data_IF_733987299134
#
_entry.id   IF_733987299134
#
_cell.length_a   1.000
_cell.length_b   1.000
_cell.length_c   1.000
_cell.angle_alpha   90.00
_cell.angle_beta   90.00
_cell.angle_gamma   90.00
#
_symmetry.space_group_name_H-M   'P 1'
#
loop_
_entity.id
_entity.type
_entity.pdbx_description
1 polymer ?
#
# COMPACT_ATOMS: atom_id res chain seq x y z
N UNK A 1 -8.10 -11.23 13.00
CA UNK A 1 -9.67 -10.94 12.21
C UNK A 1 -10.05 -12.04 11.20
N UNK A 2 -11.43 -11.87 10.94
CA UNK A 2 -11.94 -13.03 10.11
C UNK A 2 -11.23 -12.97 8.66
N UNK A 3 -10.65 -14.21 8.15
CA UNK A 3 -10.35 -13.74 6.30
C UNK A 3 -11.39 -14.80 5.66
N UNK A 4 -11.87 -14.05 4.34
CA UNK A 4 -12.82 -14.44 3.57
C UNK A 4 -12.10 -15.20 2.33
N UNK A 5 -12.75 -16.06 1.48
CA UNK A 5 -12.40 -16.52 0.18
C UNK A 5 -13.93 -16.68 -0.72
N UNK A 6 -13.38 -15.83 -1.43
CA UNK A 6 -14.74 -15.35 -2.20
C UNK A 6 -14.52 -15.21 -3.57
N UNK A 7 -15.14 -15.72 -4.88
CA UNK A 7 -15.34 -14.67 -6.21
C UNK A 7 -16.03 -13.52 -5.97
N UNK A 8 -14.92 -12.52 -6.66
CA UNK A 8 -15.36 -11.36 -6.36
C UNK A 8 -15.57 -10.70 -7.69
N UNK A 9 -16.67 -9.50 -7.82
CA UNK A 9 -17.12 -8.95 -9.18
C UNK A 9 -15.93 -8.09 -9.65
N UNK A 10 -15.58 -7.96 -10.84
CA UNK A 10 -14.57 -6.84 -11.26
C UNK A 10 -15.74 -5.56 -11.58
N UNK A 11 -16.03 -4.75 -11.19
CA UNK A 11 -17.26 -3.55 -11.44
C UNK A 11 -16.38 -2.12 -11.73
N UNK A 12 -14.94 -2.17 -11.82
CA UNK A 12 -14.12 -0.75 -12.53
C UNK A 12 -12.76 -1.31 -12.75
N UNK A 13 -12.30 -0.89 -14.17
CA UNK A 13 -10.99 -1.39 -14.39
C UNK A 13 -10.22 -0.14 -15.38
N UNK A 14 -9.40 0.31 -15.11
CA UNK A 14 -8.70 1.60 -15.74
C UNK A 14 -7.26 0.97 -16.03
N UNK A 15 -6.62 1.52 -17.16
CA UNK A 15 -4.95 1.42 -17.47
C UNK A 15 -4.57 2.56 -16.99
N UNK A 16 -4.13 2.87 -15.66
CA UNK A 16 -3.56 4.39 -15.51
C UNK A 16 -2.45 4.54 -16.51
N UNK A 17 -1.60 3.46 -16.73
CA UNK A 17 -0.26 3.54 -18.06
C UNK A 17 -0.07 2.47 -18.46
N UNK A 18 0.59 2.03 -19.18
CA UNK A 18 0.78 0.58 -20.06
C UNK A 18 1.26 -0.24 -18.98
N UNK A 19 1.50 -0.22 -17.91
CA UNK A 19 1.80 -1.27 -17.09
C UNK A 19 1.45 -0.80 -15.49
N UNK A 20 0.49 -0.56 -15.55
CA UNK A 20 -0.53 -0.10 -14.21
C UNK A 20 -2.00 -0.21 -14.69
N UNK A 21 -2.70 -1.12 -13.58
CA UNK A 21 -4.29 -1.91 -13.84
C UNK A 21 -4.51 -1.24 -12.32
N UNK A 22 -5.64 -0.18 -12.42
CA UNK A 22 -6.62 -0.03 -11.48
C UNK A 22 -7.64 -0.75 -11.54
N UNK A 23 -8.02 -2.24 -10.46
CA UNK A 23 -9.17 -2.84 -10.51
C UNK A 23 -9.98 -2.45 -9.30
N UNK A 24 -11.49 -2.08 -9.56
CA UNK A 24 -12.33 -1.84 -8.69
C UNK A 24 -13.14 -3.58 -8.47
N UNK A 25 -13.20 -4.06 -7.27
CA UNK A 25 -13.87 -4.61 -7.08
C UNK A 25 -15.50 -5.00 -6.12
N UNK A 26 -16.09 -5.92 -5.99
CA UNK A 26 -17.33 -5.77 -5.14
C UNK A 26 -17.49 -7.36 -4.60
N UNK A 27 -17.97 -7.65 -3.31
CA UNK A 27 -18.87 -8.96 -3.02
C UNK A 27 -20.53 -8.52 -3.16
N UNK A 28 -21.33 -8.69 -4.54
CA UNK A 28 -22.40 -9.14 -4.83
C UNK A 28 -23.38 -9.68 -4.14
N UNK A 29 -23.21 -10.59 -3.06
CA UNK A 29 -23.45 -11.62 -2.36
C UNK A 29 -23.92 -10.90 -0.84
N UNK A 30 -22.42 -9.89 -0.24
CA UNK A 30 -22.75 -9.47 1.00
C UNK A 30 -22.31 -8.09 0.88
N UNK A 31 -22.31 -7.35 2.13
CA UNK A 31 -21.26 -6.19 2.84
C UNK A 31 -20.43 -6.88 2.09
N UNK A 32 -19.34 -5.86 1.96
CA UNK A 32 -17.26 -6.34 2.26
C UNK A 32 -17.48 -5.93 3.63
N UNK A 33 -16.38 -6.59 4.34
CA UNK A 33 -15.76 -6.29 5.74
C UNK A 33 -14.94 -5.34 5.90
N UNK A 34 -14.88 -4.49 7.00
CA UNK A 34 -14.40 -3.49 7.43
C UNK A 34 -12.40 -3.85 6.53
N UNK A 35 -12.00 -2.97 6.11
CA UNK A 35 -10.24 -3.00 5.51
C UNK A 35 -9.76 -1.81 5.90
N UNK A 36 -8.33 -2.50 6.64
CA UNK A 36 -7.52 -1.17 6.81
C UNK A 36 -6.33 -0.84 5.81
N UNK A 37 -5.86 0.32 6.22
CA UNK A 37 -4.33 1.03 5.23
C UNK A 37 -3.43 -0.04 5.67
N UNK A 38 -3.20 -0.35 4.38
CA UNK A 38 -1.76 -1.53 4.53
C UNK A 38 -1.83 -2.66 4.20
N UNK A 39 -3.20 -3.33 4.70
CA UNK A 39 -3.91 -4.79 4.15
C UNK A 39 -3.70 -4.74 2.89
N UNK A 40 -3.87 -6.27 3.04
CA UNK A 40 -3.60 -6.90 0.97
C UNK A 40 -4.80 -7.87 0.53
N UNK A 41 -4.68 -8.57 -0.02
CA UNK A 41 -5.70 -9.46 -0.81
C UNK A 41 -5.05 -10.57 -1.65
N UNK A 42 -4.72 -11.97 -1.54
CA UNK A 42 -3.93 -12.70 -2.69
C UNK A 42 -4.79 -13.53 -3.37
N UNK A 43 -4.91 -12.61 -4.64
CA UNK A 43 -5.80 -13.03 -5.71
C UNK A 43 -4.94 -14.45 -6.43
N UNK A 44 -6.06 -14.88 -7.16
CA UNK A 44 -6.01 -16.50 -8.12
C UNK A 44 -5.61 -15.54 -9.38
N UNK A 45 -4.66 -15.94 -10.34
CA UNK A 45 -4.66 -16.15 -11.24
C UNK A 45 -4.48 -17.05 -12.65
N UNK A 46 -6.14 -16.47 -13.10
CA UNK A 46 -6.39 -17.60 -13.96
C UNK A 46 -5.72 -17.02 -14.98
N UNK A 47 -5.81 -18.18 -16.26
CA UNK A 47 -5.86 -17.89 -17.74
C UNK A 47 -4.33 -17.41 -17.93
N UNK A 48 -3.19 -18.31 -17.06
CA UNK A 48 -1.43 -18.09 -16.54
C UNK A 48 -1.19 -19.50 -16.67
N UNK A 49 -0.82 -20.29 -17.28
CA UNK A 49 -0.30 -22.09 -17.11
C UNK A 49 1.02 -21.47 -16.34
N UNK A 50 1.65 -20.84 -16.27
CA UNK A 50 2.92 -20.52 -15.38
C UNK A 50 3.00 -19.89 -14.26
N UNK A 51 1.52 -19.73 -13.75
CA UNK A 51 1.35 -18.73 -12.46
C UNK A 51 0.64 -19.83 -11.72
N UNK A 52 1.59 -20.61 -10.66
CA UNK A 52 0.91 -21.62 -9.85
C UNK A 52 0.56 -20.97 -8.42
N UNK A 53 1.18 -19.79 -7.78
CA UNK A 53 0.66 -19.15 -6.34
C UNK A 53 -0.34 -17.86 -7.02
N UNK A 54 -1.27 -17.79 -6.31
CA UNK A 54 -1.57 -16.21 -5.91
C UNK A 54 -0.65 -15.13 -5.79
N UNK A 55 -1.31 -13.78 -5.98
CA UNK A 55 -0.58 -12.36 -6.23
C UNK A 55 -1.16 -11.37 -4.60
N UNK A 56 -0.21 -11.23 -4.14
CA UNK A 56 -0.52 -10.48 -3.22
C UNK A 56 -0.86 -8.85 -3.10
N UNK A 57 -2.05 -8.65 -3.14
CA UNK A 57 -1.99 -6.41 -3.61
C UNK A 57 -2.64 -6.19 -2.67
N UNK A 58 -1.92 -5.16 -2.18
CA UNK A 58 -2.26 -4.07 -1.48
C UNK A 58 -3.61 -3.33 -1.84
N UNK A 59 -4.47 -3.42 -0.78
CA UNK A 59 -5.69 -2.69 -1.15
C UNK A 59 -5.31 -1.49 -1.00
N UNK A 60 -5.51 -0.46 -2.52
CA UNK A 60 -5.33 0.77 -3.02
C UNK A 60 -6.61 1.49 -2.09
N UNK A 61 -7.85 1.58 -2.47
CA UNK A 61 -9.04 2.28 -1.67
C UNK A 61 -10.18 1.52 -1.03
N UNK A 62 -11.05 2.04 -0.50
CA UNK A 62 -11.97 1.13 0.28
C UNK A 62 -13.77 2.00 0.14
N UNK A 63 -14.47 2.05 -0.11
CA UNK A 63 -15.94 2.49 -0.32
C UNK A 63 -17.05 1.53 0.89
N UNK A 64 -17.22 1.74 1.53
CA UNK A 64 -18.19 0.89 2.42
C UNK A 64 -19.57 1.69 2.01
N UNK A 65 -19.75 2.61 1.83
CA UNK A 65 -20.85 2.24 0.69
C UNK A 65 -21.59 1.86 -0.51
N UNK A 66 -20.12 2.18 -1.18
CA UNK A 66 -20.52 1.74 -2.53
C UNK A 66 -19.95 0.04 -2.51
N UNK A 67 -19.78 -0.35 -1.38
CA UNK A 67 -19.42 -1.76 -1.23
C UNK A 67 -18.09 -2.11 -1.84
N UNK A 68 -17.55 -1.22 -2.36
CA UNK A 68 -16.07 -1.82 -3.04
C UNK A 68 -14.67 -1.65 -2.79
N UNK A 69 -13.98 -1.91 -3.12
CA UNK A 69 -11.83 -2.04 -3.09
C UNK A 69 -11.76 -1.80 -4.21
N UNK A 70 -10.53 -0.76 -4.08
CA UNK A 70 -9.71 -0.83 -5.54
C UNK A 70 -8.39 -1.43 -5.65
N UNK A 71 -7.72 -1.86 -6.46
CA UNK A 71 -6.46 -2.67 -6.11
C UNK A 71 -5.47 -2.04 -7.60
N UNK A 72 -4.12 -1.24 -6.96
CA UNK A 72 -4.08 -0.78 -7.94
C UNK A 72 -2.71 -1.92 -8.02
N UNK A 73 -2.19 -2.20 -9.24
CA UNK A 73 -1.17 -3.59 -9.87
C UNK A 73 -0.29 -3.41 -10.81
N UNK A 74 0.82 -3.24 -10.36
CA UNK A 74 1.44 -2.82 -11.21
C UNK A 74 2.23 -4.42 -12.54
N UNK A 75 2.28 -4.22 -13.81
CA UNK A 75 2.10 -5.30 -14.43
C UNK A 75 3.42 -6.32 -14.86
N UNK A 76 4.65 -6.22 -13.58
CA UNK A 76 5.99 -6.96 -13.38
C UNK A 76 5.86 -8.30 -14.16
N UNK A 77 5.25 -9.25 -14.04
CA UNK A 77 5.14 -10.55 -13.80
C UNK A 77 3.73 -11.30 -15.21
N UNK A 78 3.99 -12.08 -15.54
CA UNK A 78 3.22 -13.45 -16.09
C UNK A 78 1.81 -13.10 -15.33
N UNK A 79 1.72 -13.53 -14.07
CA UNK A 79 0.51 -13.48 -13.22
C UNK A 79 -0.15 -12.01 -13.12
N UNK A 80 0.54 -10.76 -12.85
CA UNK A 80 0.10 -9.65 -13.01
C UNK A 80 -0.24 -9.31 -14.07
N UNK A 81 0.29 -9.71 -15.31
CA UNK A 81 -0.41 -9.07 -16.77
C UNK A 81 -1.50 -10.20 -16.98
N UNK A 82 -1.15 -11.10 -16.34
CA UNK A 82 -2.31 -11.97 -16.60
C UNK A 82 -4.04 -10.98 -16.25
N UNK A 83 -3.59 -10.87 -15.07
CA UNK A 83 -4.84 -10.14 -14.27
C UNK A 83 -5.42 -8.65 -15.03
N UNK A 84 -4.37 -8.08 -16.40
CA UNK A 84 -4.66 -7.01 -17.10
C UNK A 84 -5.65 -7.56 -18.48
N UNK A 85 -6.09 -8.73 -18.56
CA UNK A 85 -6.91 -9.32 -19.27
C UNK A 85 -8.59 -9.12 -18.75
N UNK A 86 -8.55 -9.18 -17.25
CA UNK A 86 -9.89 -9.41 -16.68
C UNK A 86 -10.71 -8.07 -17.09
N UNK A 87 -12.02 -8.13 -17.26
CA UNK A 87 -12.84 -6.92 -17.98
C UNK A 87 -14.08 -6.55 -16.45
N UNK A 88 -14.76 -5.97 -17.05
CA UNK A 88 -16.01 -5.44 -15.84
C UNK A 88 -17.50 -6.80 -16.38
N UNK A 89 -17.28 -7.18 -15.21
CA UNK A 89 -18.24 -8.10 -14.94
C UNK A 89 -17.39 -9.24 -15.03
N UNK A 90 -16.41 -9.67 -14.94
CA UNK A 90 -15.76 -10.91 -14.58
C UNK A 90 -15.13 -10.89 -13.20
N UNK A 91 -15.52 -12.58 -12.54
CA UNK A 91 -15.17 -12.99 -11.69
C UNK A 91 -13.59 -13.51 -11.24
N UNK A 92 -13.32 -12.55 -9.90
CA UNK A 92 -11.79 -12.76 -9.33
C UNK A 92 -11.45 -13.76 -8.27
N UNK A 93 -11.39 -14.91 -8.07
CA UNK A 93 -11.20 -15.28 -6.63
C UNK A 93 -10.09 -14.58 -6.02
N UNK A 94 -10.53 -14.01 -5.08
CA UNK A 94 -9.98 -13.49 -3.64
C UNK A 94 -9.74 -14.16 -2.32
N UNK A 95 -8.65 -13.93 -1.36
CA UNK A 95 -8.23 -14.58 -0.26
C UNK A 95 -8.06 -12.49 0.75
N UNK A 96 -8.97 -12.42 1.35
CA UNK A 96 -8.86 -11.13 1.89
C UNK A 96 -9.86 -10.95 3.12
N UNK A 97 -9.89 -9.73 3.99
CA UNK A 97 -8.42 -8.93 3.91
C UNK A 97 -7.58 -9.50 4.52
N UNK A 98 -6.24 -9.39 4.24
CA UNK A 98 -5.24 -10.17 5.07
C UNK A 98 -3.90 -9.05 5.56
N UNK A 99 -3.60 -9.66 6.37
CA UNK A 99 -2.54 -9.09 6.93
C UNK A 99 -3.07 -7.65 8.47
N UNK A 100 -1.86 -7.41 9.11
CA UNK A 100 -2.58 -6.28 10.22
C UNK A 100 -2.03 -4.85 8.92
N UNK A 101 -3.17 -4.04 9.19
CA UNK A 101 -3.09 -2.61 8.57
C UNK A 101 -2.30 -1.27 9.45
N UNK A 102 -2.10 -0.13 8.88
CA UNK A 102 -1.35 0.86 10.08
C UNK A 102 -2.72 1.57 10.92
N UNK A 103 -1.99 1.79 12.38
CA UNK A 103 -3.53 1.83 12.87
C UNK A 103 -3.34 3.58 12.93
N UNK A 104 -4.65 3.63 12.69
CA UNK A 104 -5.16 5.00 13.35
C UNK A 104 -4.88 5.46 14.88
N UNK A 105 -4.64 7.10 14.58
CA UNK A 105 -4.54 7.60 16.31
C UNK A 105 -5.90 7.37 16.97
N UNK A 106 -5.21 7.38 17.91
CA UNK A 106 -6.47 7.36 19.02
C UNK A 106 -7.94 8.37 18.64
N UNK A 107 -8.89 8.26 18.67
CA UNK A 107 -9.74 9.18 18.46
C UNK A 107 -9.70 10.38 19.21
N UNK A 108 -9.31 10.46 20.58
CA UNK A 108 -9.11 11.27 21.71
C UNK A 108 -8.02 12.01 21.20
N UNK A 109 -7.22 11.16 20.36
CA UNK A 109 -5.85 12.50 19.93
C UNK A 109 -6.36 13.98 19.55
N UNK A 110 -5.16 14.56 20.15
CA UNK A 110 -5.14 16.05 18.93
C UNK A 110 -5.50 15.64 17.50
N UNK A 111 -5.46 16.54 16.35
CA UNK A 111 -4.98 16.71 15.24
C UNK A 111 -3.60 16.58 14.83
N UNK A 112 -3.15 14.97 14.02
CA UNK A 112 -1.86 14.65 14.23
C UNK A 112 -1.65 15.26 12.72
N UNK A 113 -0.36 15.81 12.66
CA UNK A 113 0.55 15.46 11.21
C UNK A 113 1.14 14.36 10.91
N UNK A 114 0.63 13.48 9.76
CA UNK A 114 1.39 12.26 9.51
C UNK A 114 2.33 12.94 7.98
N UNK A 115 3.52 12.20 7.53
CA UNK A 115 4.03 12.01 6.54
C UNK A 115 3.78 10.75 6.28
N UNK A 116 3.00 10.79 4.65
CA UNK A 116 2.99 8.73 4.04
C UNK A 116 3.77 9.04 3.01
N UNK A 117 4.95 8.11 3.18
CA UNK A 117 6.12 8.35 2.09
C UNK A 117 5.44 6.96 0.96
N UNK A 118 5.16 7.12 -0.13
CA UNK A 118 5.36 5.93 -1.42
C UNK A 118 6.28 6.08 -2.37
N UNK A 119 6.34 4.78 -2.91
CA UNK A 119 7.42 4.81 -3.80
C UNK A 119 6.99 3.59 -5.17
N UNK A 120 6.50 4.35 -6.66
CA UNK A 120 5.90 3.12 -7.42
C UNK A 120 4.53 2.50 -6.43
N UNK A 121 4.42 1.04 -6.96
CA UNK A 121 3.03 0.56 -6.40
C UNK A 121 2.73 1.13 -5.44
N UNK A 122 4.01 1.07 -4.13
CA UNK A 122 3.47 1.11 -2.66
C UNK A 122 3.13 2.40 -2.44
N UNK A 123 2.93 3.75 -3.57
CA UNK A 123 1.70 4.13 -2.99
C UNK A 123 0.21 3.78 -2.73
N UNK A 124 0.02 2.67 -3.41
CA UNK A 124 -1.14 2.12 -3.03
C UNK A 124 -2.09 1.95 -1.43
N UNK A 125 -1.14 1.39 -0.68
CA UNK A 125 -1.85 1.60 1.23
C UNK A 125 -1.83 2.76 1.24
N UNK A 126 -1.14 3.93 1.25
CA UNK A 126 -1.48 5.04 1.84
C UNK A 126 -2.07 6.05 1.06
N UNK A 127 -2.92 6.14 -0.20
CA UNK A 127 -4.48 6.80 -0.31
C UNK A 127 -5.15 6.28 0.70
N UNK A 128 -5.52 5.29 1.22
CA UNK A 128 -6.38 4.24 1.95
C UNK A 128 -6.20 5.28 3.25
N UNK A 129 -4.71 5.21 3.49
CA UNK A 129 -4.56 5.41 4.99
C UNK A 129 -4.81 7.62 4.98
N UNK A 130 -4.33 8.28 3.76
CA UNK A 130 -4.26 9.12 3.63
C UNK A 130 -6.07 9.68 3.76
N UNK A 131 -6.82 9.15 3.60
CA UNK A 131 -8.29 8.92 3.24
C UNK A 131 -8.62 8.65 4.80
N UNK A 132 -8.49 7.86 5.31
CA UNK A 132 -8.82 7.28 6.61
C UNK A 132 -8.81 8.50 7.76
N UNK A 133 -7.25 9.14 7.42
CA UNK A 133 -6.49 9.89 8.95
C UNK A 133 -7.14 11.24 8.40
N UNK A 134 -7.67 11.91 7.35
CA UNK A 134 -8.36 13.08 6.90
C UNK A 134 -10.03 13.18 7.73
N UNK A 135 -10.44 11.82 7.55
CA UNK A 135 -11.90 11.35 7.64
C UNK A 135 -12.05 11.65 9.22
N UNK A 136 -10.35 10.91 9.85
CA UNK A 136 -10.61 11.36 11.49
C UNK A 136 -9.96 12.93 11.92
N UNK A 137 -9.95 13.59 10.90
CA UNK A 137 -9.40 14.95 11.56
C UNK A 137 -7.76 15.14 11.73
N UNK A 138 -7.26 14.38 11.16
CA UNK A 138 -5.47 14.18 11.01
C UNK A 138 -5.58 15.10 9.64
N UNK A 139 -4.07 15.31 9.38
CA UNK A 139 -3.24 16.22 8.55
C UNK A 139 -2.46 15.43 7.84
N UNK A 140 -2.74 14.65 6.84
CA UNK A 140 -1.99 13.55 6.38
C UNK A 140 -1.06 14.67 4.90
N UNK A 141 0.30 14.34 5.03
CA UNK A 141 0.74 14.89 3.83
C UNK A 141 1.67 13.88 2.72
N UNK A 142 1.57 13.42 1.35
CA UNK A 142 1.59 12.72 1.10
C UNK A 142 3.24 12.89 0.42
N UNK A 143 4.15 12.40 0.50
CA UNK A 143 5.68 12.11 -0.31
C UNK A 143 5.48 10.99 -1.30
N UNK A 144 5.12 11.31 -2.35
CA UNK A 144 5.26 10.46 -3.57
C UNK A 144 6.77 10.75 -4.53
N UNK A 145 7.25 8.95 -4.44
CA UNK A 145 8.23 8.91 -5.54
C UNK A 145 8.66 8.13 -6.36
N UNK A 146 8.88 8.85 -7.75
CA UNK A 146 9.19 8.50 -9.01
C UNK A 146 10.43 7.94 -9.65
N UNK A 147 11.19 7.28 -10.63
CA UNK A 147 11.97 7.82 -11.68
C UNK A 147 11.94 8.69 -12.31
N UNK A 148 10.03 9.09 -12.88
CA UNK A 148 9.76 10.31 -13.71
C UNK A 148 8.47 10.66 -13.43
N UNK A 149 7.86 11.56 -13.45
CA UNK A 149 6.46 12.37 -13.64
C UNK A 149 5.38 11.29 -14.04
N UNK A 150 6.16 10.47 -14.98
CA UNK A 150 5.16 9.14 -15.42
C UNK A 150 4.50 7.95 -14.23
N UNK A 151 5.58 7.91 -13.30
CA UNK A 151 5.44 7.05 -12.25
C UNK A 151 4.73 7.21 -11.17
N UNK A 152 4.36 8.65 -11.30
CA UNK A 152 3.33 9.42 -10.30
C UNK A 152 1.92 9.39 -10.51
N UNK A 153 1.61 8.56 -9.58
CA UNK A 153 -0.30 8.55 -10.49
C UNK A 153 -1.11 8.46 -9.18
N UNK A 154 -1.87 8.80 -9.42
CA UNK A 154 -3.49 9.20 -8.50
C UNK A 154 -3.22 10.18 -7.78
N UNK A 155 -2.36 11.22 -8.24
CA UNK A 155 -1.95 12.02 -7.65
C UNK A 155 -3.34 13.38 -7.20
N UNK A 156 -4.43 13.28 -8.34
CA UNK A 156 -5.39 14.19 -8.15
C UNK A 156 -6.29 13.16 -6.86
N UNK A 157 -6.39 12.21 -6.38
CA UNK A 157 -7.41 11.56 -5.65
C UNK A 157 -6.27 11.77 -4.55
N UNK A 158 -5.03 12.16 -4.22
CA UNK A 158 -3.90 11.87 -2.92
C UNK A 158 -4.65 13.48 -2.41
N UNK A 159 -4.51 14.54 -3.98
CA UNK A 159 -4.55 15.48 -3.37
C UNK A 159 -6.21 16.30 -2.41
N UNK A 160 -7.49 15.32 -2.97
CA UNK A 160 -8.17 15.35 -1.95
C UNK A 160 -8.41 15.02 -0.66
N UNK A 161 -7.50 14.29 0.21
CA UNK A 161 -7.24 14.18 1.37
C UNK A 161 -6.27 14.46 2.10
N UNK A 162 -5.25 15.78 1.47
CA UNK A 162 -4.01 16.13 2.10
C UNK A 162 -3.34 16.98 1.28
N UNK A 163 -2.12 17.53 1.62
CA UNK A 163 -0.92 18.05 0.89
C UNK A 163 0.08 16.81 -0.35
N UNK A 164 -0.05 16.80 -0.79
CA UNK A 164 0.85 16.17 -2.18
C UNK A 164 2.32 16.88 -2.41
N UNK A 165 3.14 16.51 -2.23
CA UNK A 165 5.09 16.72 -2.27
C UNK A 165 5.05 15.76 -3.15
N UNK A 166 6.13 15.77 -4.39
CA UNK A 166 6.64 14.81 -5.28
C UNK A 166 8.41 15.25 -5.27
N UNK A 167 8.84 14.00 -5.81
CA UNK A 167 10.49 13.89 -5.87
C UNK A 167 10.53 12.89 -7.18
N UNK A 168 11.08 13.44 -7.91
CA UNK A 168 12.09 12.06 -9.13
C UNK A 168 12.68 12.44 -9.67
N UNK A 169 13.31 11.28 -9.77
CA UNK A 169 14.87 10.92 -9.77
C UNK A 169 15.39 11.99 -11.30
N UNK A 170 14.81 11.71 -12.22
CA UNK A 170 15.16 12.55 -13.65
C UNK A 170 14.48 14.52 -12.82
N UNK A 171 13.91 14.97 -12.31
CA UNK A 171 13.54 16.34 -11.99
C UNK A 171 12.32 16.65 -12.98
N UNK A 172 11.20 15.29 -13.33
CA UNK A 172 10.78 16.05 -14.03
C UNK A 172 9.18 16.31 -13.83
N UNK A 173 9.18 15.79 -12.53
CA UNK A 173 7.91 16.51 -11.97
C UNK A 173 8.38 16.92 -9.92
N UNK A 174 8.56 18.07 -9.28
CA UNK A 174 8.68 18.17 -7.92
C UNK A 174 10.19 18.44 -7.62
N UNK A 175 10.30 17.88 -6.84
CA UNK A 175 12.14 18.05 -6.38
C UNK A 175 12.27 16.94 -7.23
N UNK A 176 13.66 17.11 -7.58
CA UNK A 176 15.14 16.12 -7.84
C UNK A 176 15.13 15.24 -7.13
N UNK A 177 15.25 14.04 -7.06
CA UNK A 177 15.78 12.85 -6.33
C UNK A 177 14.93 12.03 -5.55
N UNK A 178 15.55 11.24 -4.56
CA UNK A 178 14.78 10.33 -3.38
C UNK A 178 13.74 11.08 -2.50
N UNK A 179 12.95 10.47 -2.23
CA UNK A 179 12.17 11.06 -1.05
C UNK A 179 12.45 11.48 0.10
N UNK A 180 13.52 10.87 0.51
CA UNK A 180 14.60 11.24 1.56
C UNK A 180 15.72 12.50 0.87
N UNK A 181 14.99 13.29 0.23
CA UNK A 181 16.26 14.36 -0.20
C UNK A 181 15.06 15.84 -0.38
N UNK A 182 14.15 15.55 -0.53
CA UNK A 182 12.83 16.12 -0.53
C UNK A 182 12.93 17.24 1.09
N UNK A 183 12.70 18.69 0.50
CA UNK A 183 12.95 19.76 1.38
C UNK A 183 11.86 19.77 2.42
N UNK A 184 11.13 19.17 2.73
CA UNK A 184 9.86 18.87 3.62
C UNK A 184 10.46 18.32 4.87
N UNK A 185 11.73 17.74 4.50
CA UNK A 185 12.21 16.93 5.74
C UNK A 185 12.51 18.09 6.56
N UNK A 186 13.06 19.22 6.46
CA UNK A 186 13.96 19.92 6.90
C UNK A 186 13.07 21.27 7.30
N UNK A 187 11.88 21.44 6.55
CA UNK A 187 11.15 22.55 6.38
C UNK A 187 9.47 22.45 7.18
N UNK A 188 9.53 21.26 7.61
CA UNK A 188 8.04 21.17 8.07
C UNK A 188 8.36 20.27 9.01
N UNK A 189 7.01 19.52 10.48
CA UNK A 189 6.90 18.87 11.43
C UNK A 189 6.25 18.22 11.17
N UNK A 190 6.17 16.98 11.87
CA UNK A 190 5.49 15.88 11.61
C UNK A 190 5.40 15.36 13.24
N UNK A 191 4.21 14.18 13.59
CA UNK A 191 4.10 13.58 14.25
C UNK A 191 4.64 11.83 14.16
N UNK A 192 4.34 11.66 12.64
CA UNK A 192 5.07 10.52 12.54
C UNK A 192 5.19 10.23 10.87
N UNK A 193 5.87 8.90 10.80
CA UNK A 193 5.87 8.31 9.67
C UNK A 193 5.15 7.35 8.73
N UNK A 194 4.68 7.11 8.12
CA UNK A 194 4.45 5.97 6.79
C UNK A 194 4.99 5.54 5.75
N UNK A 195 5.75 4.40 5.47
CA UNK A 195 6.06 4.21 4.21
C UNK A 195 5.55 2.74 3.62
N UNK A 196 5.58 2.83 2.24
CA UNK A 196 5.70 2.04 1.75
C UNK A 196 6.27 1.74 0.45
N UNK A 197 7.21 0.81 -0.16
CA UNK A 197 7.72 1.00 -1.53
C UNK A 197 9.01 -0.15 -1.47
N UNK A 198 10.08 -0.03 -2.47
CA UNK A 198 10.99 -0.95 -2.84
C UNK A 198 11.54 -0.54 -1.39
N UNK A 199 12.37 -1.86 0.09
CA UNK A 199 12.94 -2.01 0.80
C UNK A 199 14.52 -1.12 0.92
N UNK A 200 15.16 -0.72 -0.08
CA UNK A 200 16.22 0.30 0.03
C UNK A 200 15.43 1.59 0.26
N UNK A 201 14.10 1.99 -0.47
CA UNK A 201 13.58 3.21 0.24
C UNK A 201 12.85 3.50 1.32
N UNK A 202 12.32 2.40 1.67
CA UNK A 202 11.69 2.20 3.75
C UNK A 202 13.04 2.00 4.51
N UNK A 203 13.94 1.37 4.23
CA UNK A 203 15.39 1.44 5.25
C UNK A 203 15.75 3.34 5.28
N UNK A 204 15.95 3.78 4.16
CA UNK A 204 16.18 5.04 4.01
C UNK A 204 15.23 5.96 4.61
N UNK A 205 13.88 5.93 4.41
CA UNK A 205 13.15 6.57 5.25
C UNK A 205 13.04 6.58 6.87
N UNK A 206 13.33 4.94 7.16
CA UNK A 206 12.74 4.93 8.50
C UNK A 206 14.39 5.07 9.29
N UNK A 207 15.76 5.21 8.60
CA UNK A 207 16.69 5.98 9.22
C UNK A 207 16.35 7.20 9.02
N UNK A 208 16.34 8.24 8.03
CA UNK A 208 16.03 9.75 8.35
C UNK A 208 14.62 10.05 9.24
N UNK A 209 13.56 9.38 9.15
CA UNK A 209 12.94 9.26 10.37
C UNK A 209 13.03 9.49 11.80
N UNK A 210 14.44 8.07 11.99
CA UNK A 210 15.20 8.29 13.20
C UNK A 210 15.77 9.44 13.61
N UNK A 211 16.25 9.83 12.39
CA UNK A 211 17.38 11.22 12.91
C UNK A 211 16.34 12.46 13.59
N UNK A 212 15.14 12.14 12.82
CA UNK A 212 14.28 13.47 13.32
C UNK A 212 13.39 12.80 14.49
N UNK A 213 13.89 11.83 14.86
CA UNK A 213 13.27 11.33 16.63
C UNK A 213 11.79 10.94 15.84
N UNK A 214 10.77 10.45 14.62
CA UNK A 214 9.79 10.43 14.40
C UNK A 214 9.03 8.63 14.63
N UNK A 215 8.39 8.79 15.36
CA UNK A 215 7.74 7.09 14.95
C UNK A 215 7.58 6.78 13.66
N UNK A 216 7.74 5.28 13.11
CA UNK A 216 8.22 5.06 11.86
C UNK A 216 7.32 4.07 11.48
N UNK A 217 6.19 3.81 10.71
CA UNK A 217 5.63 2.17 10.44
C UNK A 217 6.16 1.92 8.96
N UNK A 218 6.70 1.10 8.17
CA UNK A 218 6.10 0.32 7.01
C UNK A 218 5.55 -0.89 6.66
N UNK A 219 4.74 -0.63 5.61
CA UNK A 219 4.54 -1.61 5.00
C UNK A 219 5.20 -2.19 3.74
N UNK A 220 5.72 -4.08 4.55
CA UNK A 220 6.57 -4.70 3.50
C UNK A 220 5.88 -5.53 2.40
N UNK A 221 7.00 -5.54 1.50
CA UNK A 221 6.12 -6.29 0.50
C UNK A 221 7.15 -7.69 0.41
N UNK A 222 7.30 -8.21 1.53
CA UNK A 222 7.86 -9.91 1.34
C UNK A 222 7.57 -10.66 -0.06
N UNK A 223 8.24 -11.50 -0.93
CA UNK A 223 7.23 -12.46 -1.54
C UNK A 223 6.55 -13.60 -0.50
N UNK A 224 5.35 -13.44 -1.50
CA UNK A 224 4.29 -14.59 -0.41
C UNK A 224 3.57 -16.04 -1.28
N UNK A 225 3.97 -17.03 -0.51
CA UNK A 225 2.96 -18.06 -1.10
C UNK A 225 1.61 -18.07 -0.84
N UNK A 226 1.37 -18.34 0.59
CA UNK A 226 -0.18 -18.32 1.23
C UNK A 226 -0.51 -17.74 1.53
N UNK A 227 -0.09 -16.31 1.99
CA UNK A 227 -0.84 -15.29 2.66
C UNK A 227 -1.57 -15.40 4.03
N UNK A 228 -1.22 -16.77 4.81
CA UNK A 228 -2.09 -16.96 5.59
C UNK A 228 -0.90 -17.38 6.75
N UNK A 229 0.21 -17.26 7.07
CA UNK A 229 1.16 -17.94 7.81
C UNK A 229 1.45 -19.52 7.40
N UNK A 230 1.09 -20.33 6.47
CA UNK A 230 1.41 -21.32 6.66
C UNK A 230 2.58 -22.14 6.42
N UNK A 231 3.36 -21.25 5.14
CA UNK A 231 4.17 -21.76 4.03
C UNK A 231 5.54 -20.89 4.65
N UNK A 232 5.72 -20.01 5.09
CA UNK A 232 6.88 -19.38 5.85
C UNK A 232 7.59 -18.40 4.74
N UNK A 233 6.72 -18.39 3.74
CA UNK A 233 8.11 -17.80 2.43
C UNK A 233 7.57 -16.39 2.70
N UNK A 234 7.11 -15.48 3.31
CA UNK A 234 7.22 -14.17 3.72
C UNK A 234 7.72 -14.02 5.06
N UNK A 235 8.56 -14.40 5.67
CA UNK A 235 9.07 -14.70 6.53
C UNK A 235 10.40 -13.30 6.56
N UNK A 236 10.11 -12.19 7.72
CA UNK A 236 11.54 -11.64 8.21
C UNK A 236 11.83 -11.26 9.05
N UNK A 237 12.69 -11.09 9.46
CA UNK A 237 14.07 -11.08 10.89
C UNK A 237 13.38 -9.63 11.54
N UNK A 238 13.12 -9.91 12.76
CA UNK A 238 12.73 -8.89 13.68
C UNK A 238 13.44 -9.17 14.97
N UNK A 239 13.50 -7.99 15.73
CA UNK A 239 13.74 -8.20 16.97
C UNK A 239 13.38 -8.75 18.01
N UNK A 240 11.84 -9.31 17.30
CA UNK A 240 10.89 -10.51 18.05
C UNK A 240 11.64 -11.91 17.57
N UNK A 241 12.60 -12.07 16.50
CA UNK A 241 12.72 -13.22 16.16
C UNK A 241 12.18 -13.21 14.12
N UNK A 242 11.83 -14.23 14.05
CA UNK A 242 11.26 -13.90 12.62
C UNK A 242 9.62 -14.32 12.21
N UNK A 243 9.41 -13.62 12.05
CA UNK A 243 7.80 -13.41 11.85
C UNK A 243 7.50 -12.93 10.60
N UNK A 244 6.19 -14.02 10.48
CA UNK A 244 5.00 -13.63 8.91
C UNK A 244 4.68 -12.79 8.75
N UNK A 245 5.64 -12.00 7.27
CA UNK A 245 4.87 -10.08 7.27
C UNK A 245 3.25 -11.11 6.70
N UNK A 246 2.53 -11.84 6.19
CA UNK A 246 1.42 -11.94 5.96
C UNK A 246 0.53 -12.10 7.03
N UNK A 247 1.37 -12.70 8.54
CA UNK A 247 -0.32 -12.07 9.39
C UNK A 247 0.44 -11.71 10.44
N UNK A 248 1.87 -11.28 10.70
CA UNK A 248 2.26 -10.41 12.27
C UNK A 248 2.14 -8.71 11.31
N UNK A 249 2.37 -8.53 10.12
CA UNK A 249 2.22 -7.46 9.07
C UNK A 249 1.77 -7.50 8.46
N UNK A 250 2.06 -6.61 7.03
CA UNK A 250 2.79 -6.76 6.04
C UNK A 250 3.33 -4.78 7.26
N UNK A 251 2.33 -4.24 8.54
CA UNK A 251 2.72 -2.84 8.72
C UNK A 251 3.84 -3.18 9.65
N UNK A 252 4.52 -3.12 10.00
CA UNK A 252 5.74 -2.97 11.22
C UNK A 252 6.04 -1.27 11.41
N UNK A 253 6.45 -1.50 12.78
CA UNK A 253 7.01 -0.43 13.60
C UNK A 253 8.69 -0.95 13.27
N UNK A 254 9.31 0.52 12.36
CA UNK A 254 10.83 0.48 11.98
C UNK A 254 11.87 -0.23 13.06
N UNK A 255 11.71 -0.15 14.35
CA UNK A 255 11.98 -0.29 15.48
C UNK A 255 12.28 -1.65 15.77
N UNK A 256 11.16 -2.82 15.41
CA UNK A 256 10.90 -3.90 15.57
C UNK A 256 11.93 -4.29 14.41
N UNK A 257 12.10 -4.05 13.29
CA UNK A 257 12.74 -4.59 12.41
C UNK A 257 14.34 -4.30 12.43
N UNK A 258 15.32 -5.39 12.07
CA UNK A 258 16.48 -5.48 12.49
C UNK A 258 17.58 -4.24 11.16
N UNK A 259 16.68 -3.55 10.53
CA UNK A 259 17.48 -2.97 9.42
C UNK A 259 18.56 -1.73 10.51
N UNK A 260 19.98 -2.26 9.68
CA UNK A 260 20.98 -0.69 10.19
C UNK A 260 20.71 -0.07 9.18
#
# INVERSE_FOLDING_TARGET
MKKYVKDLRVVGREMLREDYLLLRLTDEQAPLPSMLPGQFVQIAVEGSPTTFLRRPISINDYDAVHNTFDLLIHLVGEGTRALARLQVGDQLNCIYPLGNGFALPAPTAASQRLLLVGGGVGTAPMLLYGRQLHAAGHRPTFLLGGRSSRDILERERFAEFGTVCVTTEDGTLGERGFVTHHSLWETETFDAVAACGPKPMMVAVARLARQHELPCHVSLENLMACGVGACLCCVEKTVRGNLCVCTEGPVFNTNELTWE
#
